data_IF_320104341037
#
_entry.id   IF_320104341037
#
_cell.length_a   1.000
_cell.length_b   1.000
_cell.length_c   1.000
_cell.angle_alpha   90.00
_cell.angle_beta   90.00
_cell.angle_gamma   90.00
#
_symmetry.space_group_name_H-M   'P 1'
#
loop_
_entity.id
_entity.type
_entity.pdbx_description
1 polymer ?
#
# COMPACT_ATOMS: atom_id res chain seq x y z
N UNK A 1 4.44 14.60 5.93
CA UNK A 1 5.15 13.76 7.13
C UNK A 1 4.01 13.27 7.86
N UNK A 2 4.36 11.67 7.59
CA UNK A 2 2.81 10.90 7.88
C UNK A 2 2.76 10.69 9.98
N UNK A 3 3.54 10.76 10.73
CA UNK A 3 4.01 10.13 11.83
C UNK A 3 2.58 10.75 12.70
N UNK A 4 1.97 12.10 12.34
CA UNK A 4 0.90 12.63 13.30
C UNK A 4 -0.45 11.98 12.64
N UNK A 5 -0.50 11.29 11.66
CA UNK A 5 -1.86 10.74 11.11
C UNK A 5 -1.27 9.31 12.28
N UNK A 6 -0.32 8.90 12.06
CA UNK A 6 0.42 7.29 13.13
C UNK A 6 0.05 7.65 14.13
N UNK A 7 0.26 8.59 14.97
CA UNK A 7 -0.16 9.25 16.40
C UNK A 7 -1.68 8.84 16.85
N UNK A 8 -2.29 9.49 15.59
CA UNK A 8 -3.64 9.70 15.62
C UNK A 8 -3.97 8.14 15.94
N UNK A 9 -3.92 7.55 15.00
CA UNK A 9 -4.49 6.40 14.96
C UNK A 9 -4.20 5.15 16.14
N UNK A 10 -3.39 5.53 17.00
CA UNK A 10 -3.10 5.08 18.26
C UNK A 10 -4.41 5.28 18.98
N UNK A 11 -4.67 6.29 18.81
CA UNK A 11 -5.94 6.64 19.71
C UNK A 11 -7.50 6.73 19.16
N UNK A 12 -7.00 6.84 17.72
CA UNK A 12 -8.81 7.09 17.05
C UNK A 12 -8.57 6.12 15.95
N UNK A 13 -8.10 4.76 15.53
CA UNK A 13 -7.92 3.91 14.45
C UNK A 13 -9.40 4.30 13.29
N UNK A 14 -10.66 4.33 13.96
CA UNK A 14 -11.62 4.61 12.76
C UNK A 14 -11.53 5.64 12.04
N UNK A 15 -11.16 6.87 12.74
CA UNK A 15 -10.83 8.58 11.68
C UNK A 15 -9.87 8.04 11.37
N UNK A 16 -8.57 7.63 11.47
CA UNK A 16 -7.80 7.29 10.16
C UNK A 16 -7.92 6.65 9.22
N UNK A 17 -8.82 5.67 9.30
CA UNK A 17 -8.85 4.34 8.35
C UNK A 17 -10.06 5.25 7.64
N UNK A 18 -11.10 6.03 7.76
CA UNK A 18 -11.67 6.54 7.18
C UNK A 18 -10.69 7.44 6.20
N UNK A 19 -9.96 8.71 7.02
CA UNK A 19 -9.36 9.28 6.39
C UNK A 19 -8.35 8.63 4.92
N UNK A 20 -7.66 7.67 5.55
CA UNK A 20 -6.59 6.80 4.37
C UNK A 20 -7.24 6.21 3.24
N UNK A 21 -8.80 5.46 3.40
CA UNK A 21 -9.69 5.06 2.60
C UNK A 21 -9.93 6.42 1.16
N UNK A 22 -10.14 7.17 1.97
CA UNK A 22 -10.45 8.14 0.85
C UNK A 22 -8.93 9.18 0.29
N UNK A 23 -7.84 9.23 0.76
CA UNK A 23 -6.81 10.23 0.59
C UNK A 23 -6.32 9.01 -1.08
N UNK A 24 -6.29 7.38 -0.53
CA UNK A 24 -6.16 6.21 -1.29
C UNK A 24 -5.89 7.09 -3.18
N UNK A 25 -7.16 7.65 -2.83
CA UNK A 25 -7.69 7.90 -4.28
C UNK A 25 -7.80 9.48 -4.81
N UNK A 26 -6.90 10.18 -4.12
CA UNK A 26 -6.51 11.80 -4.05
C UNK A 26 -5.89 12.00 -5.28
N UNK A 27 -6.08 13.43 -6.22
CA UNK A 27 -5.21 13.37 -7.38
C UNK A 27 -4.05 14.00 -7.24
N UNK A 28 -3.80 13.70 -6.18
CA UNK A 28 -2.70 14.13 -5.37
C UNK A 28 -1.67 13.45 -5.10
N UNK A 29 -0.74 12.50 -5.92
CA UNK A 29 0.25 11.60 -5.50
C UNK A 29 0.56 11.23 -3.97
N UNK A 30 1.06 12.80 -3.61
CA UNK A 30 1.77 12.77 -2.50
C UNK A 30 1.16 12.45 -1.01
N UNK A 31 -1.12 12.99 -1.54
CA UNK A 31 -2.03 12.72 -0.63
C UNK A 31 -1.87 11.26 -0.52
N UNK A 32 -2.02 11.10 -1.68
CA UNK A 32 -2.04 8.98 -1.63
C UNK A 32 -1.19 8.30 -1.21
N UNK A 33 0.16 9.14 -0.78
CA UNK A 33 1.41 8.18 -0.78
C UNK A 33 1.36 8.62 0.97
N UNK A 34 0.83 10.11 1.43
CA UNK A 34 0.56 9.76 2.78
C UNK A 34 -0.41 8.73 3.33
N UNK A 35 -1.33 8.67 2.69
CA UNK A 35 -2.49 7.32 3.11
C UNK A 35 -1.66 5.76 3.24
N UNK A 36 -1.53 5.28 2.04
CA UNK A 36 -0.91 4.50 2.02
C UNK A 36 0.35 4.13 3.34
N UNK A 37 1.39 4.88 3.85
CA UNK A 37 1.93 5.30 4.49
C UNK A 37 1.61 4.99 5.88
N UNK A 38 0.56 5.94 6.11
CA UNK A 38 -0.45 6.09 7.71
C UNK A 38 -0.63 4.37 8.13
N UNK A 39 -1.54 3.59 7.28
CA UNK A 39 -2.08 2.45 7.43
C UNK A 39 -1.05 1.29 7.60
N UNK A 40 -0.20 1.04 6.33
CA UNK A 40 0.68 0.85 6.26
C UNK A 40 2.05 0.52 7.41
N UNK A 41 1.70 0.68 8.95
CA UNK A 41 2.34 0.68 9.82
C UNK A 41 2.18 -0.52 10.67
N UNK A 42 3.05 -1.40 10.84
CA UNK A 42 2.99 -3.19 11.33
C UNK A 42 2.11 -2.71 12.80
N UNK A 43 2.53 -1.69 13.98
CA UNK A 43 1.86 -1.46 14.84
C UNK A 43 -0.24 -1.59 15.11
N UNK A 44 -0.17 -1.28 14.07
CA UNK A 44 -1.29 -0.74 13.31
C UNK A 44 -2.47 -1.88 12.69
N UNK A 45 -1.56 -2.75 12.20
CA UNK A 45 -2.37 -3.81 11.55
C UNK A 45 -2.79 -5.27 12.55
N UNK A 46 -2.88 -4.92 13.87
CA UNK A 46 -3.27 -6.04 14.87
C UNK A 46 -5.01 -6.26 14.63
N UNK A 47 -5.41 -5.86 13.57
CA UNK A 47 -7.05 -6.53 13.41
C UNK A 47 -7.58 -7.47 11.72
N UNK A 48 -8.10 -8.03 12.20
CA UNK A 48 -8.74 -7.85 10.36
C UNK A 48 -8.73 -7.02 9.64
N UNK A 49 -9.89 -5.94 10.48
CA UNK A 49 -10.52 -4.69 9.99
C UNK A 49 -8.94 -4.04 9.59
N UNK A 50 -7.88 -3.62 10.20
CA UNK A 50 -7.20 -2.94 10.13
C UNK A 50 -6.04 -3.77 8.39
N UNK A 51 -6.17 -4.67 8.60
CA UNK A 51 -5.23 -5.63 7.35
C UNK A 51 -5.95 -5.52 5.93
N UNK A 52 -7.53 -5.29 6.32
CA UNK A 52 -8.34 -5.15 5.05
C UNK A 52 -8.05 -3.80 4.21
N UNK A 53 -8.46 -2.75 5.34
CA UNK A 53 -8.24 -1.61 5.11
C UNK A 53 -6.62 -0.96 4.66
N UNK A 54 -5.87 -1.85 5.02
CA UNK A 54 -4.09 -1.61 4.26
C UNK A 54 -4.84 -1.99 3.00
N UNK A 55 -5.03 -3.26 2.47
CA UNK A 55 -4.96 -4.01 1.47
C UNK A 55 -5.45 -3.00 0.79
N UNK A 56 -7.01 -2.55 0.78
CA UNK A 56 -7.69 -1.31 -0.01
C UNK A 56 -7.18 -0.41 -0.64
N UNK A 57 -6.26 0.41 0.44
CA UNK A 57 -6.07 1.25 0.58
C UNK A 57 -4.58 0.92 -0.70
N UNK A 58 -4.26 0.24 -0.52
CA UNK A 58 -2.49 -0.59 -1.53
C UNK A 58 -3.18 -0.62 -2.77
N UNK A 59 -4.79 -1.18 -2.71
CA UNK A 59 -4.93 -1.30 -4.11
C UNK A 59 -5.30 -0.16 -5.06
N UNK A 60 -6.08 0.57 -4.22
CA UNK A 60 -6.25 2.07 -5.05
C UNK A 60 -5.32 2.93 -5.02
N UNK A 61 -4.45 2.84 -4.19
CA UNK A 61 -3.19 3.39 -4.69
C UNK A 61 -2.43 3.12 -5.68
N UNK A 62 -2.30 1.83 -6.16
CA UNK A 62 -1.89 1.01 -7.09
C UNK A 62 -2.46 1.34 -8.23
N UNK A 63 -4.08 1.61 -8.61
CA UNK A 63 -4.48 1.98 -9.82
C UNK A 63 -4.23 3.81 -9.44
N UNK A 64 -3.87 4.45 -8.66
CA UNK A 64 -3.41 5.52 -9.36
C UNK A 64 -2.19 5.59 -10.03
N UNK A 65 -1.07 4.72 -9.74
CA UNK A 65 -0.06 4.70 -10.27
C UNK A 65 -0.50 4.08 -11.91
N UNK A 66 -0.75 3.32 -11.86
CA UNK A 66 -1.35 2.41 -13.24
C UNK A 66 -2.35 3.52 -14.21
N UNK A 67 -3.09 4.05 -13.54
CA UNK A 67 -4.06 4.97 -14.34
C UNK A 67 -3.04 6.51 -14.86
N UNK A 68 -1.77 6.93 -14.22
CA UNK A 68 -1.41 7.79 -14.74
C UNK A 68 -0.74 8.07 -15.87
N UNK A 69 -0.92 9.57 -16.37
CA UNK A 69 -0.71 9.64 -17.68
C UNK A 69 0.75 9.34 -18.30
N UNK A 70 0.79 8.70 -19.14
CA UNK A 70 2.27 7.86 -19.61
C UNK A 70 3.42 8.99 -19.53
N UNK A 71 2.73 10.09 -20.52
CA UNK A 71 3.39 10.90 -20.27
C UNK A 71 4.36 12.15 -19.22
N UNK A 72 3.51 11.71 -17.70
CA UNK A 72 4.02 12.88 -16.60
C UNK A 72 3.92 11.25 -15.81
N UNK A 73 4.61 10.19 -15.95
CA UNK A 73 5.01 9.61 -15.39
C UNK A 73 6.45 9.39 -14.56
N UNK A 74 7.12 10.66 -15.20
CA UNK A 74 8.79 11.00 -14.38
C UNK A 74 8.16 12.15 -13.25
N UNK A 75 6.79 12.46 -13.43
CA UNK A 75 6.65 13.25 -11.93
C UNK A 75 7.28 12.57 -10.55
N UNK A 76 8.10 13.46 -10.04
CA UNK A 76 8.42 13.27 -8.57
C UNK A 76 7.53 12.94 -8.03
N UNK A 77 6.43 13.61 -7.83
CA UNK A 77 5.40 12.85 -6.82
C UNK A 77 4.93 11.21 -6.96
N UNK A 78 4.50 10.99 -7.90
CA UNK A 78 3.97 9.77 -8.74
C UNK A 78 5.12 8.58 -8.45
N UNK A 79 6.61 8.90 -8.33
CA UNK A 79 7.56 8.04 -8.23
C UNK A 79 7.80 8.10 -6.61
N UNK A 80 7.63 8.71 -5.73
CA UNK A 80 7.46 9.03 -4.65
C UNK A 80 6.39 7.89 -4.05
N UNK A 81 5.12 8.23 -4.66
CA UNK A 81 3.98 7.44 -3.88
C UNK A 81 4.44 5.57 -4.60
N UNK A 82 5.17 5.27 -5.94
CA UNK A 82 5.53 4.01 -6.22
C UNK A 82 6.69 3.62 -5.06
N UNK A 83 7.45 4.11 -5.31
CA UNK A 83 8.20 3.46 -4.13
C UNK A 83 7.90 3.20 -2.10
N UNK A 84 6.98 4.34 -2.11
CA UNK A 84 5.79 3.95 -0.80
C UNK A 84 5.48 2.37 -0.84
N UNK A 85 4.51 2.25 -2.17
CA UNK A 85 3.94 1.30 -2.59
C UNK A 85 4.72 0.18 -2.83
N UNK A 86 5.94 -0.39 -3.27
CA UNK A 86 7.33 -0.71 -2.97
C UNK A 86 7.83 -1.62 -1.68
N UNK A 87 7.37 -1.09 -0.84
CA UNK A 87 7.18 -1.45 0.94
C UNK A 87 5.86 -2.15 1.13
N UNK A 88 4.89 -0.89 1.19
CA UNK A 88 3.29 -1.32 1.73
C UNK A 88 2.64 -2.31 1.71
N UNK A 89 2.99 -2.58 0.16
CA UNK A 89 1.93 -3.95 -0.13
C UNK A 89 2.68 -5.40 0.82
N UNK A 90 3.64 -5.56 0.84
CA UNK A 90 4.40 -6.59 2.04
C UNK A 90 4.11 -6.49 3.51
N UNK A 91 3.75 -5.28 4.13
CA UNK A 91 3.38 -4.75 5.23
C UNK A 91 1.93 -4.96 5.52
N UNK A 92 1.19 -4.71 4.25
CA UNK A 92 -0.30 -5.26 4.19
C UNK A 92 -0.66 -6.59 4.34
N UNK A 93 0.15 -7.50 3.23
CA UNK A 93 0.47 -8.84 3.07
C UNK A 93 0.14 -9.68 4.45
N UNK A 94 1.63 -9.46 5.08
CA UNK A 94 2.13 -10.01 6.05
C UNK A 94 0.94 -9.69 7.33
N UNK A 95 0.05 -8.52 7.30
CA UNK A 95 -0.95 -8.91 8.37
C UNK A 95 -1.88 -9.35 8.29
N UNK A 96 -2.53 -10.12 7.03
CA UNK A 96 -3.24 -10.98 6.65
C UNK A 96 -3.06 -11.72 5.09
N UNK A 97 -2.10 -12.32 5.41
CA UNK A 97 -1.88 -13.13 3.78
C UNK A 97 -2.87 -14.30 2.92
N UNK A 98 -3.87 -14.06 4.27
CA UNK A 98 -4.86 -15.19 3.14
C UNK A 98 -5.76 -14.40 2.43
N UNK A 99 -6.06 -13.12 2.46
CA UNK A 99 -6.86 -11.99 1.91
C UNK A 99 -6.05 -11.64 1.19
N UNK A 100 -4.54 -10.69 1.96
CA UNK A 100 -3.71 -10.07 1.07
C UNK A 100 -3.21 -10.82 -0.76
N UNK A 101 -2.40 -12.47 -0.17
CA UNK A 101 -1.80 -12.41 -1.59
C UNK A 101 -2.92 -13.19 -3.11
N UNK A 102 -3.89 -12.92 -3.02
CA UNK A 102 -5.27 -13.28 -4.21
C UNK A 102 -5.05 -11.78 -4.80
N UNK A 103 -5.44 -10.91 -3.85
CA UNK A 103 -5.27 -9.38 -4.40
C UNK A 103 -3.92 -9.00 -4.78
N UNK A 104 -2.46 -9.03 -3.98
CA UNK A 104 -1.53 -8.89 -5.24
C UNK A 104 -1.22 -9.57 -5.93
N UNK A 105 -1.50 -10.78 -5.72
CA UNK A 105 -1.09 -11.98 -7.15
C UNK A 105 -2.23 -11.50 -8.87
N UNK A 106 -2.74 -10.70 -8.59
CA UNK A 106 -3.72 -9.61 -9.18
C UNK A 106 -3.65 -8.41 -10.35
N UNK A 107 -2.77 -8.37 -9.27
CA UNK A 107 -1.84 -6.70 -10.06
C UNK A 107 -1.68 -7.18 -11.41
N UNK A 108 -2.03 -6.05 -12.34
CA UNK A 108 -1.56 -6.02 -13.53
C UNK A 108 0.23 -6.07 -13.75
N UNK A 109 0.69 -6.84 -14.05
CA UNK A 109 2.20 -6.28 -14.20
C UNK A 109 2.79 -6.64 -15.66
N UNK A 110 1.69 -5.74 -16.48
CA UNK A 110 2.32 -5.48 -17.45
C UNK A 110 2.40 -4.00 -17.73
N UNK A 111 2.29 -3.07 -16.99
CA UNK A 111 2.54 -2.29 -16.55
C UNK A 111 3.92 -1.74 -15.45
N UNK A 112 4.75 -1.23 -16.24
CA UNK A 112 6.28 -1.22 -15.80
C UNK A 112 6.05 -0.80 -14.38
N UNK A 113 5.45 0.16 -13.96
CA UNK A 113 5.42 0.51 -12.62
C UNK A 113 5.28 0.23 -11.51
N UNK A 114 3.72 -0.58 -12.18
CA UNK A 114 2.95 -1.69 -11.22
C UNK A 114 4.37 -3.03 -11.47
N UNK A 115 4.51 -3.83 -12.34
CA UNK A 115 5.89 -4.34 -12.19
C UNK A 115 6.96 -4.33 -11.49
N UNK A 116 7.79 -3.54 -10.97
CA UNK A 116 8.48 -3.23 -10.17
C UNK A 116 8.06 -2.78 -9.21
N UNK A 117 6.77 -2.74 -8.52
CA UNK A 117 6.02 -2.71 -7.25
C UNK A 117 5.95 -4.09 -7.00
N UNK A 118 5.90 -4.56 -7.64
CA UNK A 118 5.25 -6.05 -7.25
C UNK A 118 6.61 -6.99 -6.98
N UNK A 119 8.16 -6.23 -7.91
CA UNK A 119 9.25 -7.07 -7.73
C UNK A 119 9.91 -6.51 -6.34
N UNK A 120 9.65 -5.44 -5.88
CA UNK A 120 10.36 -4.60 -4.87
C UNK A 120 9.63 -5.37 -3.68
N UNK A 121 8.15 -5.57 -3.56
CA UNK A 121 8.05 -6.20 -2.35
C UNK A 121 8.47 -7.65 -2.08
N UNK A 122 8.09 -8.31 -3.38
CA UNK A 122 8.72 -10.25 -3.45
C UNK A 122 9.95 -10.02 -2.87
N UNK A 123 10.62 -9.25 -2.77
CA UNK A 123 12.47 -9.17 -2.42
C UNK A 123 12.71 -9.14 -0.67
N UNK A 124 11.31 -8.50 0.02
CA UNK A 124 10.99 -8.26 1.24
C UNK A 124 11.55 -9.51 1.93
N UNK A 125 12.02 -9.72 3.06
CA UNK A 125 11.86 -10.71 4.09
C UNK A 125 10.79 -11.54 4.61
N UNK A 126 9.86 -10.73 4.72
CA UNK A 126 8.32 -10.91 5.54
C UNK A 126 7.49 -11.62 4.26
N UNK A 127 7.91 -11.19 3.03
CA UNK A 127 6.97 -11.64 2.07
C UNK A 127 7.47 -12.81 1.75
N UNK A 128 8.94 -13.09 1.57
CA UNK A 128 9.16 -14.46 0.89
C UNK A 128 9.27 -15.66 2.09
N UNK A 129 8.74 -15.31 3.74
CA UNK A 129 8.44 -16.01 4.37
C UNK A 129 7.18 -16.60 4.67
N UNK A 130 5.92 -15.60 3.39
CA UNK A 130 4.79 -15.96 3.75
C UNK A 130 4.60 -17.17 2.77
N UNK A 131 5.48 -16.66 1.30
CA UNK A 131 5.59 -17.78 0.41
C UNK A 131 5.69 -18.96 0.70
N UNK A 132 7.03 -19.00 1.59
CA UNK A 132 7.44 -20.39 1.88
C UNK A 132 6.36 -20.81 2.51
N UNK A 133 5.57 -20.53 3.36
CA UNK A 133 4.45 -21.13 4.30
C UNK A 133 3.22 -21.44 3.50
N UNK A 134 3.20 -20.93 2.35
CA UNK A 134 1.72 -21.00 1.65
C UNK A 134 2.21 -22.18 0.70
N UNK A 135 3.42 -22.85 0.44
CA UNK A 135 3.40 -24.02 -0.65
C UNK A 135 4.41 -25.31 -0.04
#
# INVERSE_FOLDING_TARGET
MVLGLQLLADSDIGTVQKLVTRWARDPDPLVVRAAVAAICEPRLLGTPAAAACAIDTCTAATAVVSGWPAEARRDPALRTLRQALGYCWSVAVAAAPEAGLPVFSSLDDTDPDVSWVIQQNMKKKRFMRILAAGG
#
